data_IF_084113863945
#
_entry.id   IF_084113863945
#
_cell.length_a   1.000
_cell.length_b   1.000
_cell.length_c   1.000
_cell.angle_alpha   90.00
_cell.angle_beta   90.00
_cell.angle_gamma   90.00
#
_symmetry.space_group_name_H-M   'P 1'
#
loop_
_entity.id
_entity.type
_entity.pdbx_description
1 polymer ?
#
# COMPACT_ATOMS: atom_id res chain seq x y z
N UNK A 1 33.18 0.25 7.84
CA UNK A 1 31.99 1.23 8.19
C UNK A 1 31.44 2.37 8.14
N UNK A 2 32.70 3.37 7.84
CA UNK A 2 32.54 4.64 7.19
C UNK A 2 31.71 4.72 5.71
N UNK A 3 32.07 3.76 4.91
CA UNK A 3 31.44 3.78 3.54
C UNK A 3 29.76 3.91 3.84
N UNK A 4 28.68 3.23 4.72
CA UNK A 4 27.98 2.97 4.35
C UNK A 4 27.07 4.44 5.24
N UNK A 5 27.83 5.32 6.11
CA UNK A 5 27.14 5.88 6.73
C UNK A 5 27.61 7.67 5.78
N UNK A 6 28.09 7.44 4.80
CA UNK A 6 28.78 8.57 4.09
C UNK A 6 27.26 8.63 3.04
N UNK A 7 26.59 7.19 2.41
CA UNK A 7 26.02 6.76 1.64
C UNK A 7 24.05 7.09 1.69
N UNK A 8 24.07 6.91 3.56
CA UNK A 8 23.04 7.07 4.34
C UNK A 8 22.85 9.01 3.79
N UNK A 9 24.06 9.62 4.41
CA UNK A 9 23.65 10.73 4.01
C UNK A 9 23.64 11.28 3.04
N UNK A 10 23.68 10.95 1.95
CA UNK A 10 24.08 11.12 0.42
C UNK A 10 22.01 11.29 0.18
N UNK A 11 21.81 9.99 0.65
CA UNK A 11 20.46 9.91 0.08
C UNK A 11 19.70 10.68 1.37
N UNK A 12 19.77 10.93 2.00
CA UNK A 12 19.02 12.23 2.99
C UNK A 12 19.24 13.46 2.59
N UNK A 13 20.11 14.06 1.62
CA UNK A 13 20.35 15.09 1.06
C UNK A 13 19.49 15.02 -0.15
N UNK A 14 19.53 14.29 -0.97
CA UNK A 14 18.92 14.01 -2.02
C UNK A 14 17.03 14.06 -1.52
N UNK A 15 17.00 14.09 -0.93
CA UNK A 15 15.04 13.39 -0.58
C UNK A 15 14.62 14.96 0.25
N UNK A 16 15.42 15.96 0.59
CA UNK A 16 15.30 17.19 1.60
C UNK A 16 15.70 18.37 -0.04
N UNK A 17 16.07 17.90 -1.28
CA UNK A 17 15.96 19.09 -2.24
C UNK A 17 14.30 19.21 -2.83
N UNK A 18 13.09 19.40 -2.29
CA UNK A 18 12.43 20.15 -3.10
C UNK A 18 12.51 20.94 -3.60
N UNK A 19 12.33 20.97 -5.04
CA UNK A 19 12.09 22.38 -5.64
C UNK A 19 11.19 23.16 -5.39
N UNK A 20 11.69 24.22 -4.88
CA UNK A 20 10.41 25.36 -5.08
C UNK A 20 10.31 25.71 -6.27
N UNK A 21 8.68 25.37 -6.84
CA UNK A 21 8.39 25.82 -7.77
C UNK A 21 7.37 27.18 -7.55
N UNK A 22 8.35 27.93 -7.91
CA UNK A 22 7.49 28.94 -8.40
C UNK A 22 5.66 28.95 -8.83
N UNK A 23 5.31 29.59 -7.67
CA UNK A 23 3.53 30.09 -8.46
C UNK A 23 3.63 30.91 -9.90
N UNK A 24 3.55 29.75 -10.74
CA UNK A 24 3.12 30.47 -11.81
C UNK A 24 1.37 29.91 -12.20
N UNK A 25 0.55 30.85 -12.49
CA UNK A 25 -0.95 30.45 -12.56
C UNK A 25 -0.72 29.99 -13.79
N UNK A 26 -1.27 28.75 -13.84
CA UNK A 26 -1.37 28.06 -14.89
C UNK A 26 -2.22 26.98 -14.36
N UNK A 27 -3.99 27.42 -14.77
CA UNK A 27 -4.77 26.57 -15.27
C UNK A 27 -4.58 25.61 -15.93
N UNK A 28 -4.36 24.30 -15.02
CA UNK A 28 -4.31 23.06 -15.30
C UNK A 28 -5.50 22.51 -15.68
N UNK A 29 -6.01 22.78 -17.15
CA UNK A 29 -7.58 21.69 -17.30
C UNK A 29 -7.28 20.13 -17.50
N UNK A 30 -7.44 20.02 -16.46
CA UNK A 30 -7.34 18.20 -16.59
C UNK A 30 -8.78 18.12 -16.64
N UNK A 31 -8.99 17.73 -18.30
CA UNK A 31 -10.07 16.86 -18.85
C UNK A 31 -10.08 15.81 -18.18
N UNK A 32 -10.54 15.23 -17.15
CA UNK A 32 -10.30 13.99 -16.84
C UNK A 32 -12.01 13.31 -17.59
N UNK A 33 -12.12 12.87 -19.03
CA UNK A 33 -13.27 11.86 -19.04
C UNK A 33 -13.32 10.67 -18.76
N UNK A 34 -12.68 10.33 -17.41
CA UNK A 34 -13.20 9.13 -17.13
C UNK A 34 -14.57 9.77 -15.66
N UNK A 35 -15.66 9.51 -16.14
CA UNK A 35 -16.72 9.98 -15.25
C UNK A 35 -17.05 9.18 -13.89
N UNK A 36 -16.18 7.59 -14.00
CA UNK A 36 -16.15 6.93 -12.64
C UNK A 36 -15.64 7.38 -11.91
N UNK A 37 -14.18 8.44 -11.75
CA UNK A 37 -13.34 8.36 -10.83
C UNK A 37 -14.18 9.82 -9.87
N UNK A 38 -15.68 9.96 -10.18
CA UNK A 38 -16.00 10.83 -9.67
C UNK A 38 -17.08 9.72 -8.14
N UNK A 39 -17.20 8.49 -8.64
CA UNK A 39 -18.25 7.71 -7.74
C UNK A 39 -17.33 7.25 -6.07
N UNK A 40 -17.70 8.64 -5.46
CA UNK A 40 -16.51 8.78 -4.10
C UNK A 40 -18.50 8.41 -3.40
N UNK A 41 -18.81 7.45 -2.72
CA UNK A 41 -19.64 6.70 -1.61
C UNK A 41 -19.53 7.96 -0.58
N UNK A 42 -20.75 8.55 -0.27
CA UNK A 42 -20.98 9.67 0.84
C UNK A 42 -21.69 8.88 1.62
N UNK A 43 -21.92 9.07 3.16
CA UNK A 43 -23.31 8.28 3.76
C UNK A 43 -24.35 9.58 3.70
N UNK A 44 -24.36 10.47 2.92
CA UNK A 44 -25.59 11.68 3.26
C UNK A 44 -25.74 11.69 1.42
N UNK A 45 -25.59 11.30 0.76
CA UNK A 45 -25.86 11.14 -0.46
C UNK A 45 -25.75 12.44 -0.99
N UNK A 46 -24.82 13.30 -1.04
CA UNK A 46 -24.65 14.44 -1.29
C UNK A 46 -23.21 13.85 -2.27
N UNK A 47 -22.90 14.58 -3.35
CA UNK A 47 -21.87 14.73 -4.62
C UNK A 47 -20.89 15.84 -3.88
N UNK A 48 -19.76 15.19 -3.31
CA UNK A 48 -18.19 16.62 -2.85
C UNK A 48 -17.38 16.87 -4.21
N UNK A 49 -17.30 17.97 -3.98
CA UNK A 49 -15.80 17.65 -4.99
C UNK A 49 -14.39 17.36 -4.36
N UNK A 50 -13.85 17.05 -5.35
CA UNK A 50 -11.80 16.47 -4.55
C UNK A 50 -11.72 17.42 -3.63
N UNK A 51 -11.67 18.60 -4.00
CA UNK A 51 -11.05 19.68 -2.82
C UNK A 51 -11.50 19.90 -1.65
N UNK A 52 -12.92 19.79 -1.74
CA UNK A 52 -14.12 19.55 -0.35
C UNK A 52 -13.66 18.42 0.38
N UNK A 53 -13.59 17.12 -0.38
CA UNK A 53 -12.85 16.44 0.05
C UNK A 53 -11.74 16.08 1.48
N UNK A 54 -10.79 17.17 0.35
CA UNK A 54 -9.23 17.24 1.05
C UNK A 54 -9.79 17.47 2.62
N UNK A 55 -10.46 18.77 2.21
CA UNK A 55 -10.67 19.47 3.49
C UNK A 55 -11.41 18.94 4.74
N UNK A 56 -12.50 17.85 4.45
CA UNK A 56 -13.22 16.97 5.43
C UNK A 56 -12.17 15.60 5.92
N UNK A 57 -11.01 15.17 5.66
CA UNK A 57 -9.93 14.71 5.40
C UNK A 57 -8.89 15.36 6.02
N UNK A 58 -8.56 16.92 6.54
CA UNK A 58 -8.05 17.35 7.18
C UNK A 58 -8.49 17.62 8.64
N UNK A 59 -9.89 17.11 9.15
CA UNK A 59 -10.18 16.81 10.75
C UNK A 59 -9.19 16.15 10.77
N UNK A 60 -8.48 16.63 12.56
CA UNK A 60 -8.24 15.17 13.34
C UNK A 60 -9.31 14.54 13.77
N UNK A 61 -8.80 12.87 12.60
CA UNK A 61 -9.50 11.75 13.08
C UNK A 61 -9.68 11.87 15.12
N UNK A 62 -10.79 11.34 15.24
CA UNK A 62 -10.86 11.21 16.56
C UNK A 62 -9.91 9.97 16.89
N UNK A 63 -9.16 10.17 18.48
CA UNK A 63 -8.45 9.32 18.19
C UNK A 63 -8.36 7.86 17.90
N UNK A 64 -7.44 7.43 17.27
CA UNK A 64 -7.87 6.47 16.40
C UNK A 64 -7.78 4.78 17.55
N UNK A 65 -8.78 4.50 17.46
CA UNK A 65 -9.13 3.12 18.75
C UNK A 65 -7.49 2.26 18.16
N UNK A 66 -6.87 2.48 19.12
CA UNK A 66 -5.89 1.20 18.61
C UNK A 66 -6.02 0.07 18.13
N UNK A 67 -6.90 -0.89 19.24
CA UNK A 67 -7.35 -2.21 18.74
C UNK A 67 -7.88 -2.40 17.70
N UNK A 68 -8.84 -1.19 16.91
CA UNK A 68 -9.43 -1.26 15.44
C UNK A 68 -8.11 -1.56 14.57
N UNK A 69 -6.88 -0.31 14.53
CA UNK A 69 -5.79 -0.01 13.57
C UNK A 69 -5.25 -1.48 14.01
N UNK A 70 -4.67 -1.66 14.45
CA UNK A 70 -4.24 -3.14 15.01
C UNK A 70 -5.05 -4.58 14.04
N UNK A 71 -6.08 -4.83 14.65
CA UNK A 71 -7.21 -5.18 14.00
C UNK A 71 -7.35 -5.38 12.43
N UNK A 72 -7.46 -4.00 11.82
CA UNK A 72 -6.96 -3.82 10.14
C UNK A 72 -5.60 -4.30 9.93
N UNK A 73 -4.71 -3.38 10.74
CA UNK A 73 -3.61 -3.55 10.13
C UNK A 73 -2.97 -5.65 10.28
N UNK A 74 -3.01 -6.19 11.10
CA UNK A 74 -3.58 -7.88 11.10
C UNK A 74 -3.88 -8.39 10.16
N UNK A 75 -5.19 -7.98 9.93
CA UNK A 75 -6.24 -8.44 8.93
C UNK A 75 -5.29 -8.04 7.56
N UNK A 76 -4.58 -6.83 7.12
CA UNK A 76 -4.32 -6.55 5.72
C UNK A 76 -2.71 -7.54 5.31
N UNK A 77 -2.31 -7.39 6.90
CA UNK A 77 -0.55 -8.47 6.68
C UNK A 77 -1.36 -10.20 6.99
N UNK A 78 -2.10 -9.75 7.35
CA UNK A 78 -2.59 -11.64 7.89
C UNK A 78 -2.90 -12.25 6.33
N UNK A 79 -3.31 -11.38 5.34
CA UNK A 79 -4.06 -11.80 3.78
C UNK A 79 -2.78 -12.08 3.06
N UNK A 80 -1.75 -10.84 3.19
CA UNK A 80 -1.11 -10.91 2.44
C UNK A 80 0.23 -12.02 2.39
N UNK A 81 0.35 -12.52 3.92
CA UNK A 81 0.86 -13.69 4.50
C UNK A 81 0.32 -15.28 3.88
N UNK A 82 -1.14 -15.15 4.19
CA UNK A 82 -1.87 -15.87 3.59
C UNK A 82 -1.54 -16.58 1.91
N UNK A 83 -1.63 -15.71 1.43
CA UNK A 83 -1.85 -15.40 -0.37
C UNK A 83 0.40 -15.93 -0.57
N UNK A 84 0.82 -15.21 0.38
CA UNK A 84 2.58 -16.01 -0.10
C UNK A 84 2.84 -17.22 0.25
N UNK A 85 2.38 -17.62 1.44
CA UNK A 85 2.56 -19.25 1.73
C UNK A 85 1.21 -19.99 0.78
N UNK A 86 0.33 -19.68 0.72
CA UNK A 86 -0.43 -20.34 -0.67
C UNK A 86 -0.25 -20.62 -1.95
N UNK A 87 0.92 -19.62 -2.39
CA UNK A 87 1.09 -19.71 -3.77
C UNK A 87 2.34 -20.78 -3.70
N UNK A 88 3.34 -20.88 -2.86
CA UNK A 88 4.13 -21.75 -3.53
C UNK A 88 3.58 -23.38 -3.33
N UNK A 89 2.51 -23.59 -2.72
CA UNK A 89 1.70 -25.26 -2.59
C UNK A 89 0.40 -25.49 -4.08
N UNK A 90 0.63 -23.83 -4.48
CA UNK A 90 -0.72 -24.01 -5.61
C UNK A 90 -0.58 -25.10 -6.19
N UNK A 91 -1.58 -25.38 -6.75
CA UNK A 91 -2.00 -26.81 -7.70
C UNK A 91 -1.06 -28.23 -7.72
N UNK A 92 -1.06 -28.35 -6.01
CA UNK A 92 -0.36 -29.52 -5.59
C UNK A 92 -1.39 -30.51 -4.89
N UNK A 93 -1.81 -31.49 -5.52
CA UNK A 93 -2.35 -32.50 -4.88
C UNK A 93 -2.05 -32.69 -3.19
N UNK A 94 -3.15 -33.30 -2.64
CA UNK A 94 -2.70 -33.01 -1.21
C UNK A 94 -2.05 -34.26 -0.53
N UNK A 95 -1.93 -35.19 -1.18
CA UNK A 95 -0.71 -36.26 -0.76
C UNK A 95 0.70 -35.62 -1.06
N UNK A 96 0.89 -34.61 -2.13
CA UNK A 96 2.28 -33.62 -1.94
C UNK A 96 2.32 -33.22 -0.67
N UNK A 97 1.60 -32.41 -0.25
CA UNK A 97 1.48 -31.11 1.22
C UNK A 97 1.95 -32.19 2.45
N UNK A 98 1.56 -33.63 2.37
CA UNK A 98 1.63 -34.84 3.39
C UNK A 98 3.09 -35.09 3.55
N UNK A 99 3.64 -35.31 2.43
CA UNK A 99 4.82 -35.48 2.55
C UNK A 99 6.30 -34.17 2.08
N UNK A 100 5.28 -32.87 2.00
CA UNK A 100 6.22 -32.27 1.76
C UNK A 100 5.29 -30.60 2.53
N UNK A 101 5.40 -30.70 3.95
CA UNK A 101 4.52 -30.00 4.87
C UNK A 101 5.19 -28.57 5.13
N UNK A 102 4.66 -27.43 4.12
CA UNK A 102 5.34 -25.91 4.58
C UNK A 102 5.23 -25.61 5.63
N UNK A 103 6.44 -25.06 6.21
CA UNK A 103 6.66 -25.04 7.57
C UNK A 103 7.17 -23.71 7.94
N UNK A 104 7.48 -22.31 6.43
CA UNK A 104 7.94 -21.10 6.50
C UNK A 104 7.64 -20.71 5.71
N UNK A 105 7.78 -19.11 5.56
CA UNK A 105 7.39 -18.56 3.87
C UNK A 105 8.73 -19.71 3.13
N UNK A 106 8.77 -19.69 2.02
CA UNK A 106 9.24 -20.74 1.02
C UNK A 106 9.09 -20.16 -0.61
N UNK A 107 10.05 -19.82 -0.95
CA UNK A 107 9.81 -19.24 -2.23
C UNK A 107 9.86 -20.38 -3.08
N UNK A 108 9.24 -20.23 -4.37
CA UNK A 108 9.38 -21.57 -6.11
C UNK A 108 8.16 -21.36 -6.04
N UNK A 109 7.14 -22.70 -5.89
CA UNK A 109 5.68 -22.97 -6.49
C UNK A 109 5.82 -22.76 -7.61
N UNK A 110 4.71 -22.85 -7.98
CA UNK A 110 4.20 -22.49 -9.92
C UNK A 110 4.73 -21.58 -10.80
N UNK A 111 4.98 -20.54 -9.81
CA UNK A 111 5.19 -19.09 -10.64
C UNK A 111 7.01 -18.68 -10.23
N UNK A 112 7.81 -19.75 -9.43
CA UNK A 112 9.20 -19.72 -9.24
C UNK A 112 9.05 -18.36 -8.57
N UNK A 113 8.49 -17.81 -7.42
CA UNK A 113 8.50 -16.68 -6.60
C UNK A 113 9.60 -16.66 -5.96
N UNK A 114 9.87 -15.36 -5.41
CA UNK A 114 10.68 -15.52 -3.92
C UNK A 114 10.31 -15.24 -2.79
N UNK A 115 11.07 -15.87 -1.66
CA UNK A 115 10.37 -16.10 -0.45
C UNK A 115 9.69 -15.16 0.26
N UNK A 116 8.51 -15.06 0.33
CA UNK A 116 8.08 -13.64 0.93
C UNK A 116 7.12 -12.68 -0.35
N UNK A 117 7.02 -13.19 -1.60
CA UNK A 117 6.63 -12.67 -3.04
C UNK A 117 4.97 -13.36 -3.09
#
# INVERSE_FOLDING_TARGET
MEKFHNKLKRFKAQILRKPQRKANHLSCQFETEKKWLCLQYHSDNQIKKPDELENEMQEPLSPINEKLLDQISGSLIGLALGDALGAHVEFRPHEYLLANPVKDLEGGGTWGLKKGQ
#
